data_IF_924230366660
#
_entry.id   IF_924230366660
#
_cell.length_a   1.000
_cell.length_b   1.000
_cell.length_c   1.000
_cell.angle_alpha   90.00
_cell.angle_beta   90.00
_cell.angle_gamma   90.00
#
_symmetry.space_group_name_H-M   'P 1'
#
loop_
_entity.id
_entity.type
_entity.pdbx_description
1 polymer ?
#
# COMPACT_ATOMS: atom_id res chain seq x y z
N UNK A 1 0.97 -12.77 -12.84
CA UNK A 1 0.67 -11.98 -11.89
C UNK A 1 0.96 -12.76 -10.33
N UNK A 2 1.50 -11.74 -9.22
CA UNK A 2 1.74 -13.07 -7.76
C UNK A 2 0.62 -13.10 -7.82
N UNK A 3 0.70 -14.19 -6.71
CA UNK A 3 -0.38 -14.87 -6.25
C UNK A 3 -1.12 -14.49 -5.28
N UNK A 4 -2.25 -13.07 -5.57
CA UNK A 4 -2.77 -12.61 -3.81
C UNK A 4 -3.50 -13.42 -3.28
N UNK A 5 -3.59 -13.95 -2.08
CA UNK A 5 -4.53 -14.40 -1.36
C UNK A 5 -5.34 -13.31 -0.37
N UNK A 6 -5.27 -12.41 -0.49
CA UNK A 6 -5.71 -11.38 0.31
C UNK A 6 -6.15 -10.36 -0.52
N UNK A 7 -6.70 -8.97 -0.45
CA UNK A 7 -7.23 -7.93 -0.93
C UNK A 7 -6.50 -7.03 -2.50
N UNK A 8 -6.55 -7.31 -3.02
CA UNK A 8 -6.27 -6.39 -4.36
C UNK A 8 -6.74 -5.08 -4.41
N UNK A 9 -6.17 -4.21 -4.44
CA UNK A 9 -6.87 -2.59 -4.33
C UNK A 9 -5.41 -1.87 -5.20
N UNK A 10 -6.51 -0.97 -5.53
CA UNK A 10 -5.53 0.11 -6.79
C UNK A 10 -5.52 1.49 -5.87
N UNK A 11 -4.81 2.75 -5.34
CA UNK A 11 -4.86 3.66 -4.75
C UNK A 11 -4.31 4.40 -5.88
N UNK A 12 -4.32 5.51 -5.76
CA UNK A 12 -4.25 6.85 -6.66
C UNK A 12 -2.91 7.16 -5.52
N UNK A 13 -1.72 7.95 -6.71
CA UNK A 13 -0.83 8.40 -5.96
C UNK A 13 -1.17 9.77 -5.30
N UNK A 14 -0.65 9.78 -3.96
CA UNK A 14 -1.22 10.48 -2.89
C UNK A 14 -2.32 11.08 -1.79
N UNK A 15 -3.16 9.45 -2.95
CA UNK A 15 -4.48 8.98 -1.93
C UNK A 15 -3.94 8.17 -0.36
N UNK A 16 -5.00 8.26 0.56
CA UNK A 16 -5.22 7.78 1.52
C UNK A 16 -5.71 6.29 1.56
N UNK A 17 -4.65 5.70 1.83
CA UNK A 17 -5.07 3.70 2.32
C UNK A 17 -5.81 3.59 3.41
N UNK A 18 -6.69 3.12 3.54
CA UNK A 18 -7.51 2.75 5.23
C UNK A 18 -7.82 1.38 5.54
N UNK A 19 -6.79 0.74 5.16
CA UNK A 19 -7.44 -1.07 5.19
C UNK A 19 -8.82 -1.21 6.57
N UNK A 20 -7.98 -0.32 7.53
CA UNK A 20 -9.36 -0.44 8.52
C UNK A 20 -10.79 -0.37 8.80
N UNK A 21 -11.63 -1.08 8.98
CA UNK A 21 -13.08 -0.72 9.34
C UNK A 21 -13.03 0.71 9.89
N UNK A 22 -12.31 1.36 11.10
CA UNK A 22 -13.05 2.24 12.16
C UNK A 22 -11.70 3.34 11.76
N UNK A 23 -12.34 4.38 11.48
CA UNK A 23 -11.97 5.86 11.82
C UNK A 23 -10.43 6.19 12.18
N UNK A 24 -10.19 5.44 13.42
CA UNK A 24 -8.56 5.65 14.31
C UNK A 24 -7.78 4.31 13.93
N UNK A 25 -7.91 3.47 12.50
CA UNK A 25 -7.56 2.22 12.33
C UNK A 25 -6.12 2.90 11.65
N UNK A 26 -5.14 1.74 10.94
CA UNK A 26 -3.95 2.53 10.21
C UNK A 26 -4.07 3.12 9.18
N UNK A 27 -3.65 4.23 8.77
CA UNK A 27 -3.44 4.86 7.35
C UNK A 27 -2.59 5.42 6.67
N UNK A 28 -2.08 4.25 5.26
CA UNK A 28 -1.28 4.77 4.61
C UNK A 28 -1.46 5.52 3.75
N UNK A 29 -0.39 5.89 3.08
CA UNK A 29 -0.20 7.14 1.84
C UNK A 29 0.44 6.57 0.95
N UNK A 30 0.08 6.42 -0.13
CA UNK A 30 1.00 5.88 -1.23
C UNK A 30 1.38 6.97 -2.29
N UNK A 31 3.03 7.33 -2.76
CA UNK A 31 3.64 8.34 -3.20
C UNK A 31 4.74 7.96 -4.12
N UNK A 32 5.52 8.73 -4.78
CA UNK A 32 6.50 8.81 -5.86
C UNK A 32 6.71 7.20 -6.29
N UNK A 33 5.16 7.50 -6.91
CA UNK A 33 4.86 6.28 -7.68
C UNK A 33 5.37 6.00 -9.11
N UNK A 34 6.21 5.37 -9.47
CA UNK A 34 7.64 5.24 -10.85
C UNK A 34 8.42 4.37 -11.16
N UNK A 35 9.26 4.30 -12.13
CA UNK A 35 10.10 3.37 -12.87
C UNK A 35 11.37 3.79 -12.71
N UNK A 36 12.06 2.71 -11.92
CA UNK A 36 13.30 3.02 -11.45
C UNK A 36 14.18 1.89 -11.91
N UNK A 37 15.26 2.45 -12.95
CA UNK A 37 16.28 1.16 -12.94
C UNK A 37 15.75 0.43 -14.29
N UNK A 38 14.44 0.48 -14.50
CA UNK A 38 13.30 -0.47 -15.05
C UNK A 38 12.51 -1.53 -14.09
N UNK A 39 12.66 -1.56 -12.92
CA UNK A 39 12.03 -1.44 -11.61
C UNK A 39 10.58 -0.43 -11.27
N UNK A 40 9.27 -1.13 -10.97
CA UNK A 40 7.99 -0.56 -10.98
C UNK A 40 7.91 -0.33 -9.52
N UNK A 41 7.84 1.20 -9.03
CA UNK A 41 8.44 1.09 -7.17
C UNK A 41 6.79 2.23 -6.85
N UNK A 42 6.68 1.93 -5.57
CA UNK A 42 5.24 2.77 -4.94
C UNK A 42 6.20 3.44 -3.81
N UNK A 43 6.43 4.26 -2.96
CA UNK A 43 6.77 4.94 -2.01
C UNK A 43 5.16 4.07 -1.38
N UNK A 44 5.26 4.20 0.11
CA UNK A 44 4.44 3.99 1.40
C UNK A 44 4.74 4.58 2.50
N UNK A 45 4.00 4.97 3.09
CA UNK A 45 4.10 5.60 4.48
C UNK A 45 2.57 5.82 5.52
N UNK A 46 2.84 5.29 6.73
CA UNK A 46 2.02 5.05 7.47
C UNK A 46 1.72 4.23 8.34
N UNK A 47 0.53 3.91 9.27
CA UNK A 47 0.97 3.02 10.15
C UNK A 47 -0.43 3.26 11.11
N UNK A 48 -0.16 2.43 12.36
CA UNK A 48 -0.64 3.05 13.69
C UNK A 48 -0.30 4.35 13.84
N UNK A 49 -1.19 5.36 14.51
CA UNK A 49 -0.53 6.16 15.73
C UNK A 49 0.64 5.97 16.32
N UNK A 50 0.80 7.28 16.61
CA UNK A 50 2.68 6.79 17.20
C UNK A 50 2.68 6.43 18.30
N UNK A 51 3.15 5.52 19.30
CA UNK A 51 3.43 4.64 20.30
C UNK A 51 2.86 3.22 19.70
N UNK A 52 2.34 2.82 18.73
CA UNK A 52 1.65 1.57 18.24
C UNK A 52 2.70 0.85 17.23
N UNK A 53 3.12 -0.36 17.42
CA UNK A 53 3.68 -1.33 16.25
C UNK A 53 3.09 -0.97 15.54
N UNK A 54 3.71 -0.96 13.72
CA UNK A 54 3.07 -1.29 12.61
C UNK A 54 2.71 0.12 11.47
N UNK A 55 4.07 1.11 12.15
CA UNK A 55 4.44 1.69 10.90
C UNK A 55 5.36 1.83 9.81
N UNK A 56 5.28 2.03 8.98
CA UNK A 56 5.85 1.88 7.41
C UNK A 56 6.37 3.21 6.81
N UNK A 57 7.56 3.02 6.36
CA UNK A 57 8.14 4.28 5.87
C UNK A 57 9.28 3.85 4.74
N UNK A 58 8.72 2.93 3.69
CA UNK A 58 9.66 2.76 2.92
C UNK A 58 9.28 2.34 1.54
N UNK A 59 10.47 2.11 0.49
CA UNK A 59 9.36 1.65 -1.09
C UNK A 59 9.33 0.45 -1.21
N UNK A 60 7.88 0.16 -1.65
CA UNK A 60 7.35 -1.46 -2.66
C UNK A 60 8.04 -0.89 -4.15
N UNK A 61 8.67 -2.11 -4.03
CA UNK A 61 9.33 -3.02 -5.46
C UNK A 61 8.26 -4.10 -6.11
N UNK A 62 8.06 -4.07 -7.24
CA UNK A 62 6.82 -4.83 -7.96
C UNK A 62 7.05 -6.31 -7.47
N UNK A 63 6.64 -7.05 -6.98
CA UNK A 63 6.67 -8.65 -6.24
C UNK A 63 7.45 -8.48 -5.23
N UNK A 64 8.08 -7.59 -4.59
CA UNK A 64 8.22 -7.62 -3.54
C UNK A 64 7.56 -7.57 -2.64
N UNK A 65 7.27 -8.27 -0.94
CA UNK A 65 6.25 -8.15 0.13
C UNK A 65 6.70 -7.42 1.07
N UNK A 66 6.21 -6.62 1.67
CA UNK A 66 7.09 -5.88 2.57
C UNK A 66 5.82 -5.82 3.97
N UNK A 67 6.05 -6.70 5.10
CA UNK A 67 4.70 -6.78 5.88
C UNK A 67 4.82 -5.80 7.00
N UNK A 68 4.35 -5.06 7.40
CA UNK A 68 3.61 -4.55 8.70
C UNK A 68 2.76 -4.88 10.01
N UNK A 69 3.66 -4.91 10.72
CA UNK A 69 3.08 -5.69 11.96
C UNK A 69 1.94 -5.23 12.26
N UNK A 70 1.34 -6.21 12.80
CA UNK A 70 -0.28 -5.72 13.48
C UNK A 70 -1.37 -5.65 12.45
N UNK A 71 -0.81 -5.32 11.15
CA UNK A 71 -1.37 -4.56 10.35
C UNK A 71 -1.79 -5.50 8.72
N UNK A 72 -0.36 -6.04 8.58
CA UNK A 72 -0.46 -7.14 7.36
C UNK A 72 0.60 -6.80 6.19
N UNK A 73 0.32 -7.54 5.24
CA UNK A 73 1.27 -7.24 4.40
C UNK A 73 1.20 -7.28 2.90
N UNK A 74 1.95 -5.90 2.53
CA UNK A 74 1.82 -4.97 1.12
C UNK A 74 2.84 -5.72 0.30
N UNK A 75 2.02 -5.92 -0.90
CA UNK A 75 3.20 -6.39 -1.99
C UNK A 75 2.17 -5.38 -3.30
N UNK A 76 3.24 -4.65 -3.53
CA UNK A 76 3.56 -3.96 -5.07
C UNK A 76 2.59 -5.27 -5.88
N UNK A 77 1.68 -4.61 -7.03
CA UNK A 77 1.24 -5.98 -8.01
C UNK A 77 1.89 -5.11 -9.17
N UNK A 78 1.00 -4.03 -9.62
CA UNK A 78 1.67 -3.45 -10.44
C UNK A 78 1.15 -1.86 -10.64
N UNK A 79 1.82 -0.79 -11.09
CA UNK A 79 1.73 0.79 -11.11
C UNK A 79 1.30 1.66 -12.45
N UNK A 80 0.40 1.88 -12.37
CA UNK A 80 0.10 3.42 -13.93
C UNK A 80 0.74 4.25 -13.46
N UNK A 81 2.03 4.77 -14.48
CA UNK A 81 2.62 5.91 -14.12
C UNK A 81 1.73 7.22 -14.96
N UNK A 82 1.76 8.22 -14.13
CA UNK A 82 0.89 9.27 -14.53
C UNK A 82 1.55 9.71 -16.28
N UNK A 83 0.65 9.80 -17.08
CA UNK A 83 0.79 9.88 -18.64
C UNK A 83 0.96 11.56 -18.84
N UNK A 84 0.69 12.42 -17.92
CA UNK A 84 1.32 13.73 -17.62
C UNK A 84 1.89 14.32 -16.49
N UNK A 85 2.61 15.34 -16.91
CA UNK A 85 3.35 16.06 -16.41
C UNK A 85 3.10 16.50 -14.69
N UNK A 86 1.81 16.87 -14.82
CA UNK A 86 0.58 16.97 -13.66
C UNK A 86 -0.24 15.95 -13.18
N UNK A 87 -0.03 14.97 -13.83
CA UNK A 87 -1.00 13.36 -13.44
C UNK A 87 -0.35 13.24 -12.58
N UNK A 88 -1.22 12.58 -11.27
CA UNK A 88 -1.16 11.34 -10.04
C UNK A 88 -0.86 9.79 -11.07
N UNK A 89 0.25 9.16 -10.45
CA UNK A 89 0.17 7.56 -10.78
C UNK A 89 -1.11 7.04 -10.06
N UNK A 90 -1.01 5.46 -9.96
CA UNK A 90 -1.78 4.36 -9.16
C UNK A 90 -0.86 3.29 -8.83
N UNK A 91 -0.84 3.35 -7.68
CA UNK A 91 -0.15 1.64 -7.28
C UNK A 91 -1.12 0.55 -6.83
N UNK A 92 -1.09 -0.63 -7.65
CA UNK A 92 -1.75 -1.82 -7.23
C UNK A 92 -1.29 -2.83 -6.34
N UNK A 93 -1.56 -2.73 -5.82
CA UNK A 93 -1.11 -3.61 -4.46
C UNK A 93 -2.24 -5.11 -3.82
N UNK A 94 -1.27 -6.01 -3.34
CA UNK A 94 -2.05 -6.88 -2.95
C UNK A 94 -1.75 -6.66 -1.44
N UNK A 95 -2.97 -6.61 0.05
CA UNK A 95 -2.79 -6.47 1.18
C UNK A 95 -3.58 -7.56 1.61
N UNK A 96 -2.38 -8.42 2.28
CA UNK A 96 -2.86 -9.34 2.95
C UNK A 96 -2.72 -9.09 4.90
N UNK A 97 -3.75 -8.93 5.41
CA UNK A 97 -4.23 -8.96 6.80
C UNK A 97 -3.75 -9.97 7.49
N UNK A 98 -3.38 -9.24 8.46
CA UNK A 98 -2.79 -10.03 9.88
C UNK A 98 -4.22 -10.54 10.48
N UNK A 99 -4.45 -11.81 10.86
CA UNK A 99 -5.32 -12.82 11.10
C UNK A 99 -6.30 -11.86 11.94
N UNK A 100 -5.43 -10.91 13.16
CA UNK A 100 -5.90 -10.18 14.05
C UNK A 100 -6.27 -9.00 13.77
N UNK A 101 -6.15 -8.56 12.32
CA UNK A 101 -6.59 -7.44 11.46
C UNK A 101 -7.66 -7.58 11.28
N UNK A 102 -8.92 -6.00 11.50
CA UNK A 102 -9.85 -6.24 11.37
C UNK A 102 -9.98 -5.45 10.23
N UNK A 103 -10.33 -6.05 8.48
CA UNK A 103 -10.27 -5.05 7.57
C UNK A 103 -11.88 -4.53 7.38
N UNK A 104 -11.81 -2.98 6.88
CA UNK A 104 -12.50 -2.87 6.49
C UNK A 104 -13.51 -3.52 5.14
N UNK A 105 -15.04 -3.77 5.29
CA UNK A 105 -15.76 -4.46 4.25
C UNK A 105 -15.96 -3.83 2.72
N UNK A 106 -15.30 -2.79 3.02
CA UNK A 106 -15.01 -1.87 1.52
C UNK A 106 -13.64 -1.28 0.87
N UNK A 107 -12.72 -1.94 1.12
CA UNK A 107 -11.16 -2.12 0.47
C UNK A 107 -11.61 -3.15 -0.83
#
# INVERSE_FOLDING_TARGET
>A
MPECNGWITTVDETAQFAPGKSRNEPTFVISDVGIENGAMYAYIIGGWADGYPGWIDDSLYVGEPKHVPTIGTFTLLDITTAQAVYGHGSATFCFEPDPDFKVSSTI
#
